data_IF_711600636043
#
_entry.id   IF_711600636043
#
_cell.length_a   1.000
_cell.length_b   1.000
_cell.length_c   1.000
_cell.angle_alpha   90.00
_cell.angle_beta   90.00
_cell.angle_gamma   90.00
#
_symmetry.space_group_name_H-M   'P 1'
#
loop_
_entity.id
_entity.type
_entity.pdbx_description
1 polymer ?
#
# COMPACT_ATOMS: atom_id res chain seq x y z
N UNK A 1 8.88 1.57 5.84
CA UNK A 1 8.91 2.67 6.06
C UNK A 1 7.59 2.98 7.25
N UNK A 2 7.76 4.18 8.35
CA UNK A 2 6.77 4.56 8.63
C UNK A 2 6.23 5.97 8.36
N UNK A 3 5.05 6.59 8.71
CA UNK A 3 4.79 7.94 8.65
C UNK A 3 3.62 7.93 9.19
N UNK A 4 3.21 9.01 10.58
CA UNK A 4 2.26 8.90 11.17
C UNK A 4 1.49 7.57 11.69
N UNK A 5 0.52 6.95 11.48
CA UNK A 5 -0.30 6.16 11.68
C UNK A 5 -0.03 4.73 10.80
N UNK A 6 0.76 4.99 9.93
CA UNK A 6 0.60 4.25 8.43
C UNK A 6 2.18 3.40 8.62
N UNK A 7 2.10 1.71 8.41
CA UNK A 7 3.01 1.10 7.82
C UNK A 7 3.28 0.69 7.15
N UNK A 8 4.23 0.91 6.18
CA UNK A 8 4.38 0.50 4.76
C UNK A 8 5.88 -0.35 4.97
N UNK A 9 5.32 -1.71 3.83
CA UNK A 9 6.45 -2.62 3.51
C UNK A 9 6.29 -2.97 2.65
N UNK A 10 7.61 -3.32 2.15
CA UNK A 10 7.44 -4.31 0.82
C UNK A 10 7.62 -5.25 0.21
N UNK A 11 6.97 -6.53 -0.14
CA UNK A 11 6.60 -7.42 -0.64
C UNK A 11 7.16 -7.69 -2.05
N UNK A 12 8.49 -9.12 -2.24
CA UNK A 12 9.11 -9.18 -3.53
C UNK A 12 9.64 -10.53 -3.75
N UNK A 13 8.58 -11.60 -2.59
CA UNK A 13 9.06 -12.84 -2.81
C UNK A 13 8.34 -13.35 -4.12
N UNK A 14 9.93 -14.28 -4.57
CA UNK A 14 9.36 -15.68 -5.47
C UNK A 14 8.28 -15.66 -6.54
N UNK A 15 8.23 -14.77 -7.38
CA UNK A 15 7.66 -14.50 -8.73
C UNK A 15 6.49 -14.80 -9.49
N UNK A 16 5.57 -15.13 -8.85
CA UNK A 16 3.95 -15.20 -8.91
C UNK A 16 3.42 -13.63 -9.06
N UNK A 17 3.45 -12.99 -7.98
CA UNK A 17 2.63 -11.81 -7.63
C UNK A 17 3.77 -10.57 -7.97
N UNK A 18 3.40 -9.38 -8.78
CA UNK A 18 3.83 -8.41 -9.23
C UNK A 18 4.82 -7.86 -7.76
N UNK A 19 5.93 -6.93 -7.91
CA UNK A 19 6.46 -6.18 -6.55
C UNK A 19 5.12 -5.56 -6.01
N UNK A 20 5.25 -5.16 -4.88
CA UNK A 20 4.22 -4.13 -4.15
C UNK A 20 4.58 -4.18 -2.79
N UNK A 21 3.92 -2.91 -2.17
CA UNK A 21 3.71 -2.58 -1.07
C UNK A 21 2.53 -2.56 -0.51
N UNK A 22 2.38 -2.86 0.75
CA UNK A 22 1.44 -2.97 1.69
C UNK A 22 1.36 -1.72 2.54
N UNK A 23 0.78 -1.02 2.88
CA UNK A 23 0.35 0.13 4.13
C UNK A 23 -0.84 -0.41 4.79
N UNK A 24 -0.02 -0.46 5.88
CA UNK A 24 -1.29 -0.25 7.45
C UNK A 24 -1.30 0.35 8.12
N UNK A 25 -2.87 0.60 9.04
CA UNK A 25 -3.49 1.69 9.46
C UNK A 25 -4.31 0.84 10.61
N UNK A 26 -3.85 0.41 11.56
CA UNK A 26 -5.20 -0.15 12.57
C UNK A 26 -5.14 -1.97 12.01
N UNK A 27 -7.00 -1.64 11.75
CA UNK A 27 -7.25 -2.98 10.90
C UNK A 27 -7.48 -2.29 9.33
N UNK A 28 -6.77 -1.41 8.73
CA UNK A 28 -6.87 -1.01 7.37
C UNK A 28 -5.68 -1.32 6.71
N UNK A 29 -6.15 -1.74 5.17
CA UNK A 29 -5.20 -2.56 4.73
C UNK A 29 -5.06 -2.03 3.13
N UNK A 30 -4.08 -1.58 2.70
CA UNK A 30 -3.91 -0.80 1.15
C UNK A 30 -2.73 -1.67 0.60
N UNK A 31 -3.04 -2.47 -0.98
CA UNK A 31 -1.67 -3.22 -1.44
C UNK A 31 -1.76 -2.38 -2.95
N UNK A 32 -0.91 -1.66 -2.93
CA UNK A 32 -0.59 -0.54 -4.26
C UNK A 32 0.82 -1.49 -5.08
N UNK A 33 0.61 -2.26 -6.45
CA UNK A 33 1.84 -2.59 -7.59
C UNK A 33 2.76 -1.23 -7.46
N UNK A 34 4.21 -2.08 -7.76
CA UNK A 34 5.23 -1.05 -7.52
C UNK A 34 4.92 -0.38 -9.42
N UNK A 35 5.27 -1.35 -10.58
CA UNK A 35 5.33 -1.16 -11.59
C UNK A 35 4.24 0.20 -11.75
N UNK A 36 2.82 0.36 -11.45
CA UNK A 36 2.37 1.28 -11.93
C UNK A 36 1.62 2.26 -10.77
N UNK A 37 1.89 1.94 -9.16
CA UNK A 37 1.32 2.54 -8.49
C UNK A 37 -0.46 1.98 -8.16
N UNK A 38 -1.19 1.29 -9.40
CA UNK A 38 -2.23 0.81 -8.92
C UNK A 38 -2.73 0.10 -7.73
N UNK A 39 -3.84 0.31 -7.18
CA UNK A 39 -4.42 -0.28 -6.15
C UNK A 39 -5.13 -1.97 -6.12
N UNK A 40 -4.28 -2.77 -5.64
CA UNK A 40 -4.38 -3.63 -5.76
C UNK A 40 -5.60 -4.71 -4.77
N UNK A 41 -5.52 -3.96 -3.74
CA UNK A 41 -6.35 -3.92 -2.48
C UNK A 41 -6.72 -3.05 -1.47
N UNK A 42 -7.97 -2.90 -1.55
CA UNK A 42 -8.15 -1.93 -0.16
C UNK A 42 -9.07 -1.96 0.75
N UNK A 43 -8.80 -2.03 2.01
CA UNK A 43 -9.91 -2.44 3.24
C UNK A 43 -9.44 -1.35 3.92
N UNK A 44 -10.86 -0.77 4.02
CA UNK A 44 -11.25 0.47 5.13
C UNK A 44 -10.60 1.91 4.33
N UNK A 45 -9.64 2.22 3.55
CA UNK A 45 -9.49 3.42 2.88
C UNK A 45 -10.54 4.50 2.32
N UNK A 46 -10.49 5.80 2.60
CA UNK A 46 -11.38 5.95 1.72
C UNK A 46 -10.46 6.86 0.75
N UNK A 47 -11.23 7.12 -0.35
CA UNK A 47 -10.35 8.07 -1.67
C UNK A 47 -9.90 8.78 -1.47
N UNK A 48 -9.59 9.87 -0.77
CA UNK A 48 -8.77 10.94 -0.32
C UNK A 48 -7.18 10.64 0.64
N UNK A 49 -7.52 9.39 1.50
CA UNK A 49 -6.51 8.84 2.42
C UNK A 49 -5.36 8.21 1.27
N UNK A 50 -5.67 7.47 0.18
CA UNK A 50 -5.53 6.31 -0.69
C UNK A 50 -4.57 7.64 -1.99
N UNK A 51 -5.20 8.81 -2.07
CA UNK A 51 -4.58 9.79 -2.98
C UNK A 51 -3.52 9.89 -1.72
N UNK A 52 -3.65 10.42 -0.60
CA UNK A 52 -2.45 11.32 0.19
C UNK A 52 -1.07 9.68 0.47
N UNK A 53 -1.87 8.70 0.99
CA UNK A 53 -0.57 7.77 0.82
C UNK A 53 -0.02 7.60 -0.29
N UNK A 54 -0.66 7.44 -1.57
CA UNK A 54 0.13 7.32 -3.13
C UNK A 54 1.47 8.27 -3.21
N UNK A 55 0.91 9.80 -2.31
CA UNK A 55 1.77 10.88 -2.82
C UNK A 55 2.81 10.53 -1.80
N UNK A 56 2.92 9.53 -0.78
CA UNK A 56 4.07 8.93 0.49
C UNK A 56 5.01 7.97 -0.19
N UNK A 57 3.99 7.32 -1.17
CA UNK A 57 4.85 5.70 -1.70
C UNK A 57 5.71 6.53 -2.62
#
# INVERSE_FOLDING_TARGET
MRWGPYRAFFYSADGTEPAHVHVRKGDMELKVWLHDLTIAVNIGFRPHEIGAIIRQL
#
